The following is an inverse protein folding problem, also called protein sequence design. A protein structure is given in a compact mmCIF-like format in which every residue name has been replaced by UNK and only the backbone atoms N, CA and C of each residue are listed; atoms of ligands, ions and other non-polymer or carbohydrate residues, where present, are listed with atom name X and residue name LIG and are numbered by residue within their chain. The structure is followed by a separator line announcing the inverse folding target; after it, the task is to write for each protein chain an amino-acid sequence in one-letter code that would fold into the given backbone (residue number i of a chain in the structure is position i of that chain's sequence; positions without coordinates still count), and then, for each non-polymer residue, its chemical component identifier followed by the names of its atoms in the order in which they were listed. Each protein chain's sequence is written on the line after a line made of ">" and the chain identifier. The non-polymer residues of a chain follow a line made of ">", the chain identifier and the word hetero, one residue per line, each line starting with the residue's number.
data_IF_114774210939
#
_entry.id   IF_114774210939
#
_cell.length_a   1.000
_cell.length_b   1.000
_cell.length_c   1.000
_cell.angle_alpha   90.00
_cell.angle_beta   90.00
_cell.angle_gamma   90.00
#
_symmetry.space_group_name_H-M   'P 1'
#
loop_
_entity.id
_entity.type
_entity.pdbx_description
1 polymer ?
#
# COMPACT_ATOMS: atom_id res chain seq x y z
N UNK A 1 -13.25 -4.86 10.28
CA UNK A 1 -12.93 -6.15 10.25
C UNK A 1 -13.37 -6.86 11.44
N UNK A 2 -13.15 -8.15 11.01
CA UNK A 2 -13.90 -9.10 11.91
C UNK A 2 -13.06 -10.38 12.50
N UNK A 3 -11.56 -9.87 11.94
CA UNK A 3 -10.08 -10.56 12.10
C UNK A 3 -9.50 -10.14 13.65
N UNK A 4 -8.70 -11.08 14.06
CA UNK A 4 -8.05 -10.49 15.51
C UNK A 4 -6.96 -9.75 14.42
N UNK A 5 -6.36 -8.51 15.38
CA UNK A 5 -4.84 -7.58 15.19
C UNK A 5 -3.95 -8.04 13.96
N UNK A 6 -3.32 -9.41 14.79
CA UNK A 6 -2.37 -10.40 14.12
C UNK A 6 -3.18 -11.43 13.22
N UNK A 7 -2.96 -11.53 12.21
CA UNK A 7 -2.13 -11.53 11.12
C UNK A 7 -2.98 -9.83 10.35
N UNK A 8 -4.00 -9.63 10.43
CA UNK A 8 -3.92 -8.61 9.76
C UNK A 8 -3.67 -7.51 9.55
N UNK A 9 -3.24 -6.95 10.20
CA UNK A 9 -2.77 -5.80 10.45
C UNK A 9 -1.56 -5.04 9.27
N UNK A 10 -0.88 -6.46 8.76
CA UNK A 10 0.04 -6.47 8.11
C UNK A 10 -1.01 -6.61 6.62
N UNK A 11 -1.78 -6.82 6.26
CA UNK A 11 -2.60 -7.26 4.98
C UNK A 11 -3.63 -6.04 4.87
N UNK A 12 -3.67 -5.78 6.35
CA UNK A 12 -4.88 -4.12 6.37
C UNK A 12 -4.22 -2.82 5.85
N UNK A 13 -3.13 -2.58 6.56
CA UNK A 13 -2.07 -1.58 6.80
C UNK A 13 -1.13 -1.63 6.05
N UNK A 14 -1.26 -2.21 4.47
CA UNK A 14 -0.32 -2.91 4.14
C UNK A 14 1.41 -1.72 3.61
N UNK A 15 0.64 -0.29 4.16
CA UNK A 15 2.06 -0.06 3.50
C UNK A 15 2.58 1.09 4.72
N UNK A 16 1.67 0.58 6.20
CA UNK A 16 2.35 1.37 7.39
C UNK A 16 2.63 0.30 8.33
N UNK A 17 2.63 -1.49 7.84
CA UNK A 17 3.33 -1.98 8.86
C UNK A 17 4.64 -2.73 8.05
N UNK A 18 4.45 -2.98 6.99
CA UNK A 18 5.49 -3.24 6.31
C UNK A 18 5.71 -3.40 4.86
N UNK A 19 6.17 -2.47 4.13
CA UNK A 19 5.58 -2.40 2.30
C UNK A 19 6.34 -2.56 1.41
N UNK A 20 6.04 -3.74 0.82
CA UNK A 20 6.80 -4.40 -0.61
C UNK A 20 6.70 -3.27 -1.96
N UNK A 21 5.92 -2.50 -2.10
CA UNK A 21 5.76 -1.44 -2.84
C UNK A 21 6.71 -0.41 -2.44
N UNK A 22 6.99 0.16 -1.70
CA UNK A 22 8.01 0.79 -1.47
C UNK A 22 9.83 0.72 -1.42
N UNK A 23 9.55 -1.02 -1.25
CA UNK A 23 10.94 -1.53 -1.48
C UNK A 23 11.01 -1.48 -2.80
N UNK A 24 10.26 -1.55 -4.13
CA UNK A 24 9.95 -1.92 -5.14
C UNK A 24 10.70 -0.68 -5.99
N UNK A 25 9.82 0.71 -5.74
CA UNK A 25 10.28 1.91 -5.59
C UNK A 25 11.28 2.99 -5.50
N UNK A 26 11.58 2.60 -4.48
CA UNK A 26 12.77 2.89 -3.72
C UNK A 26 14.11 2.25 -3.97
N UNK A 27 14.14 0.94 -4.90
CA UNK A 27 15.26 0.05 -5.42
C UNK A 27 15.62 0.78 -7.01
N UNK A 28 14.21 1.97 -7.47
CA UNK A 28 14.46 2.34 -8.79
C UNK A 28 14.80 4.07 -8.56
N UNK A 29 14.36 4.52 -7.50
CA UNK A 29 15.06 6.24 -7.42
C UNK A 29 15.90 6.77 -6.77
N UNK A 30 15.91 6.04 -5.55
CA UNK A 30 16.73 6.00 -4.11
C UNK A 30 18.29 5.95 -4.85
N UNK A 31 18.66 4.78 -5.67
CA UNK A 31 19.86 4.96 -6.40
C UNK A 31 20.26 5.85 -7.72
N UNK A 32 19.46 6.27 -7.55
CA UNK A 32 19.92 8.06 -8.43
C UNK A 32 19.44 8.94 -7.69
N UNK A 33 19.04 8.74 -6.71
CA UNK A 33 18.98 10.47 -5.89
C UNK A 33 20.17 10.78 -4.56
N UNK A 34 20.98 9.33 -4.55
CA UNK A 34 22.47 9.57 -3.47
C UNK A 34 23.00 9.65 -4.41
N UNK A 35 24.34 10.22 -3.90
CA UNK A 35 25.73 10.41 -4.54
C UNK A 35 26.86 9.48 -3.99
N UNK A 36 26.53 9.08 -2.52
CA UNK A 36 27.35 7.63 -1.60
C UNK A 36 26.72 6.91 -1.10
N UNK A 37 26.96 5.72 -0.55
CA UNK A 37 26.34 4.93 0.05
C UNK A 37 26.07 5.48 1.45
N UNK A 38 26.77 6.14 1.75
CA UNK A 38 26.24 6.83 3.41
C UNK A 38 24.73 7.86 3.34
N UNK A 39 24.30 8.21 1.70
CA UNK A 39 23.04 8.86 1.94
C UNK A 39 21.68 7.94 1.66
N UNK A 40 22.06 6.85 1.64
CA UNK A 40 21.38 5.90 1.41
C UNK A 40 20.25 5.58 3.16
N UNK A 41 21.04 6.04 4.25
CA UNK A 41 20.39 6.24 5.48
C UNK A 41 19.55 7.18 5.69
N UNK A 42 20.14 8.47 5.38
CA UNK A 42 19.49 9.69 5.27
C UNK A 42 18.44 9.74 4.39
N UNK A 43 18.36 9.44 3.37
CA UNK A 43 17.14 9.19 2.44
C UNK A 43 16.25 8.27 3.09
N UNK A 44 16.92 6.95 3.24
CA UNK A 44 15.72 5.99 3.27
C UNK A 44 15.07 5.95 4.52
N UNK A 45 15.77 6.39 5.49
CA UNK A 45 15.36 6.53 7.09
C UNK A 45 14.81 7.42 7.15
N UNK A 46 14.99 9.21 6.83
CA UNK A 46 14.35 9.99 6.89
C UNK A 46 12.81 9.62 5.88
N UNK A 47 12.74 9.11 4.93
CA UNK A 47 11.24 9.04 4.16
C UNK A 47 10.53 8.46 5.26
N UNK A 48 10.71 6.76 6.05
CA UNK A 48 10.15 6.23 7.19
C UNK A 48 9.54 7.30 8.24
N UNK A 49 10.40 7.77 8.87
CA UNK A 49 10.27 8.92 9.81
C UNK A 49 8.69 9.96 9.91
N UNK A 50 9.12 10.49 7.90
CA UNK A 50 8.30 11.20 7.82
C UNK A 50 6.72 10.77 7.42
N UNK A 51 6.68 9.64 6.75
CA UNK A 51 5.34 8.92 6.54
C UNK A 51 5.35 8.30 8.16
N UNK A 52 5.87 8.57 9.16
CA UNK A 52 5.08 7.68 10.60
C UNK A 52 4.85 9.31 11.03
N UNK A 53 5.26 10.22 11.12
CA UNK A 53 4.85 11.57 11.37
C UNK A 53 3.25 11.77 10.61
N UNK A 54 3.17 11.55 9.10
CA UNK A 54 2.22 11.80 8.39
C UNK A 54 0.94 10.73 9.66
N UNK A 55 1.27 9.75 9.65
CA UNK A 55 0.58 8.41 10.28
C UNK A 55 0.40 9.27 11.73
N UNK A 56 1.23 9.63 12.72
CA UNK A 56 0.70 10.14 14.32
C UNK A 56 -0.45 11.93 13.65
N UNK A 57 -0.15 12.33 12.73
CA UNK A 57 -0.76 14.03 12.35
C UNK A 57 -2.13 12.96 12.10
N UNK A 58 -2.65 12.14 11.39
CA UNK A 58 -4.06 11.25 11.01
C UNK A 58 -4.72 11.10 12.27
N UNK A 59 -4.01 9.92 13.11
CA UNK A 59 -4.35 9.39 14.36
C UNK A 59 -4.85 10.87 15.29
N UNK A 60 -3.99 11.74 15.49
CA UNK A 60 -4.17 13.52 16.16
C UNK A 60 -5.01 14.05 15.58
N UNK A 61 -5.47 13.90 14.40
CA UNK A 61 -6.73 14.87 13.22
C UNK A 61 -8.28 13.63 13.53
N UNK A 62 -8.14 12.76 13.57
CA UNK A 62 -9.27 11.26 14.11
C UNK A 62 -9.57 11.69 15.47
N UNK A 63 -8.22 11.88 16.54
CA UNK A 63 -8.71 12.55 17.69
C UNK A 63 -9.42 13.62 18.11
N UNK A 64 -9.13 14.32 17.38
CA UNK A 64 -9.41 15.38 17.70
C UNK A 64 -11.19 16.13 17.21
N UNK A 65 -11.33 15.33 16.43
CA UNK A 65 -12.86 15.74 15.63
C UNK A 65 -13.59 14.76 16.84
N UNK A 66 -15.15 15.15 16.62
CA UNK A 66 -16.11 14.47 17.52
C UNK A 66 -16.19 13.19 17.34
N UNK A 67 -16.71 11.73 17.98
CA UNK A 67 -16.84 10.29 17.43
C UNK A 67 -18.13 10.90 16.51
N UNK A 68 -18.98 11.46 16.87
CA UNK A 68 -20.29 11.41 15.87
C UNK A 68 -19.57 11.97 14.22
N UNK A 69 -18.89 12.56 14.55
CA UNK A 69 -18.59 13.37 13.40
C UNK A 69 -17.89 12.45 12.11
N UNK A 70 -16.44 11.99 12.89
CA UNK A 70 -15.76 10.49 12.65
C UNK A 70 -16.72 9.44 12.10
N UNK A 71 -17.60 9.21 12.85
CA UNK A 71 -18.34 8.32 12.08
C UNK A 71 -18.89 8.13 11.30
N UNK A 72 -19.82 9.86 11.65
CA UNK A 72 -20.51 10.00 10.15
C UNK A 72 -19.89 10.20 8.68
N UNK A 73 -18.83 10.69 8.54
CA UNK A 73 -17.69 10.43 7.59
C UNK A 73 -17.61 9.23 7.21
N UNK A 74 -16.69 8.61 7.84
CA UNK A 74 -16.52 7.01 7.68
C UNK A 74 -17.50 5.66 7.23
N UNK A 75 -18.83 6.07 8.37
CA UNK A 75 -19.37 5.09 7.91
C UNK A 75 -20.17 4.60 6.41
N UNK A 76 -20.08 3.47 5.89
CA UNK A 76 -20.97 3.34 4.94
C UNK A 76 -22.19 3.42 5.05
N UNK A 77 -23.14 3.41 3.91
CA UNK A 77 -24.34 3.67 3.99
C UNK A 77 -25.09 2.63 4.20
N UNK A 78 -24.84 1.22 4.06
CA UNK A 78 -25.25 0.11 4.58
C UNK A 78 -24.72 -0.08 6.05
N UNK A 79 -24.55 0.57 6.81
CA UNK A 79 -24.30 0.65 8.06
C UNK A 79 -25.09 1.63 9.03
N UNK A 80 -25.18 2.52 8.64
CA UNK A 80 -25.77 3.83 8.99
C UNK A 80 -26.90 4.31 8.43
N UNK A 81 -27.35 4.34 7.32
CA UNK A 81 -28.56 4.32 6.38
C UNK A 81 -28.29 5.32 5.32
N UNK A 82 -28.78 5.34 4.58
CA UNK A 82 -28.77 6.65 3.21
C UNK A 82 -29.34 8.14 3.48
N UNK A 83 -29.96 8.63 4.17
CA UNK A 83 -30.24 9.26 4.96
C UNK A 83 -29.88 10.24 5.82
N UNK A 84 -29.14 11.43 5.99
CA UNK A 84 -28.59 12.33 7.30
C UNK A 84 -29.55 11.68 8.42
N UNK A 85 -30.95 11.95 8.60
CA UNK A 85 -31.83 11.27 9.49
C UNK A 85 -31.44 9.96 10.13
N UNK A 86 -31.35 9.27 9.26
CA UNK A 86 -30.82 7.93 9.44
C UNK A 86 -29.73 7.37 10.12
N UNK A 87 -28.65 7.79 9.45
CA UNK A 87 -27.00 8.31 9.86
C UNK A 87 -27.03 8.54 11.05
N UNK A 88 -27.70 10.18 11.43
CA UNK A 88 -27.44 10.61 12.46
C UNK A 88 -28.08 9.94 14.10
N UNK A 89 -29.85 9.26 13.89
CA UNK A 89 -30.22 8.29 14.73
C UNK A 89 -29.02 7.21 15.00
N UNK A 90 -28.28 6.53 13.67
CA UNK A 90 -27.50 5.53 13.52
C UNK A 90 -26.87 5.55 14.97
N UNK A 91 -25.88 6.22 14.06
CA UNK A 91 -24.56 6.89 15.03
C UNK A 91 -24.48 7.15 16.91
N UNK A 92 -25.82 8.16 16.24
CA UNK A 92 -26.45 8.58 18.30
C UNK A 92 -26.89 7.39 19.18
N UNK A 93 -27.53 6.39 18.37
CA UNK A 93 -27.30 4.84 19.19
C UNK A 93 -25.66 4.16 19.71
N UNK A 94 -25.10 4.24 18.56
CA UNK A 94 -23.42 4.05 19.09
C UNK A 94 -23.03 4.29 20.61
N UNK A 95 -23.90 5.78 20.96
CA UNK A 95 -23.68 6.68 22.29
C UNK A 95 -22.71 7.47 21.84
N UNK A 96 -22.82 8.20 20.69
CA UNK A 96 -22.25 8.87 19.85
C UNK A 96 -22.51 10.64 19.76
N UNK A 97 -23.34 11.18 20.26
CA UNK A 97 -24.31 12.15 19.98
C UNK A 97 -24.19 12.90 18.85
N UNK A 98 -24.77 12.84 17.53
CA UNK A 98 -24.80 13.45 16.16
C UNK A 98 -26.18 14.11 15.71
N UNK A 99 -26.12 15.18 15.36
CA UNK A 99 -27.33 16.10 14.79
C UNK A 99 -27.13 16.31 13.54
N UNK A 100 -27.92 15.85 12.44
CA UNK A 100 -28.06 15.97 11.40
C UNK A 100 -27.55 17.25 10.83
N UNK A 101 -28.00 18.37 11.22
CA UNK A 101 -27.90 19.54 11.39
C UNK A 101 -25.68 19.98 11.36
N UNK A 102 -25.41 19.27 12.45
CA UNK A 102 -23.89 19.12 12.60
C UNK A 102 -23.07 19.12 11.47
N UNK A 103 -23.45 17.75 10.45
CA UNK A 103 -23.06 17.48 9.36
C UNK A 103 -23.59 18.81 8.09
N UNK A 104 -24.27 18.98 8.18
CA UNK A 104 -24.62 19.81 7.06
C UNK A 104 -23.63 21.63 7.37
N UNK A 105 -24.12 22.02 8.29
CA UNK A 105 -22.99 23.34 8.99
C UNK A 105 -21.64 22.90 8.45
N UNK A 106 -21.28 21.51 8.90
CA UNK A 106 -19.86 21.49 8.73
C UNK A 106 -19.33 21.42 7.29
N UNK A 107 -20.59 20.70 6.43
CA UNK A 107 -19.75 20.55 5.26
C UNK A 107 -20.49 22.01 4.24
N UNK A 108 -20.94 22.66 4.66
CA UNK A 108 -21.10 23.95 4.56
C UNK A 108 -19.45 25.10 4.90
N UNK A 109 -19.00 25.09 6.02
CA UNK A 109 -18.07 25.68 6.36
C UNK A 109 -16.96 25.13 5.80
N UNK A 110 -16.63 24.00 5.59
CA UNK A 110 -15.40 23.78 4.51
C UNK A 110 -15.73 24.11 3.27
N UNK A 111 -17.08 24.12 2.56
CA UNK A 111 -16.98 24.58 1.14
C UNK A 111 -17.16 23.38 0.29
N UNK A 112 -17.99 22.56 0.61
CA UNK A 112 -18.35 20.99 0.42
C UNK A 112 -19.65 21.02 -0.05
N UNK A 113 -20.23 20.22 -0.82
CA UNK A 113 -21.71 19.67 -0.76
C UNK A 113 -22.20 18.71 0.59
N UNK A 114 -21.64 17.42 0.73
CA UNK A 114 -21.65 16.65 2.02
C UNK A 114 -20.71 16.17 2.05
N UNK A 115 -20.49 15.23 3.23
CA UNK A 115 -19.12 15.30 4.58
C UNK A 115 -20.13 13.87 4.86
N UNK A 116 -21.16 13.47 4.57
CA UNK A 116 -21.72 12.04 5.14
C UNK A 116 -20.89 11.10 3.69
N UNK A 117 -20.27 9.80 4.73
CA UNK A 117 -20.47 8.55 3.85
C UNK A 117 -19.00 9.50 3.25
N UNK A 118 -18.06 9.77 3.24
CA UNK A 118 -16.73 9.66 2.57
C UNK A 118 -15.98 9.07 2.87
N UNK A 119 -16.13 7.41 3.14
CA UNK A 119 -15.71 6.80 4.09
C UNK A 119 -14.03 6.44 3.27
N UNK A 120 -13.18 6.98 4.44
CA UNK A 120 -11.45 7.00 3.79
C UNK A 120 -10.79 7.54 5.03
N UNK A 121 -9.41 7.46 5.02
CA UNK A 121 -8.43 8.30 5.95
C UNK A 121 -8.51 9.50 5.86
N UNK A 122 -8.96 9.78 4.09
CA UNK A 122 -8.67 11.24 3.29
C UNK A 122 -9.27 12.24 3.88
N UNK A 123 -10.62 12.10 3.90
CA UNK A 123 -11.48 12.92 4.33
C UNK A 123 -11.50 13.47 5.78
N UNK A 124 -11.52 12.27 6.61
CA UNK A 124 -10.97 13.08 7.79
C UNK A 124 -9.78 13.42 8.39
N UNK A 125 -8.81 13.17 7.95
CA UNK A 125 -7.67 13.82 8.37
C UNK A 125 -7.88 15.29 7.69
N UNK A 126 -8.37 15.47 6.74
CA UNK A 126 -8.91 17.19 5.54
C UNK A 126 -9.99 17.74 6.84
N UNK A 127 -10.61 16.93 7.54
CA UNK A 127 -11.71 17.80 8.50
C UNK A 127 -11.48 17.71 9.69
N UNK A 128 -10.21 16.90 10.39
CA UNK A 128 -9.53 16.90 11.44
C UNK A 128 -8.20 18.21 11.74
N UNK A 129 -7.71 18.05 10.39
CA UNK A 129 -6.63 19.15 10.50
C UNK A 129 -6.95 20.74 10.43
N UNK A 130 -8.16 20.49 9.59
CA UNK A 130 -8.61 21.82 9.36
C UNK A 130 -9.30 22.82 10.60
N UNK A 131 -9.87 21.90 11.49
CA UNK A 131 -10.34 21.59 12.33
C UNK A 131 -9.14 22.40 13.53
N UNK A 132 -8.10 21.63 13.63
CA UNK A 132 -6.89 22.41 14.39
C UNK A 132 -6.13 23.15 14.17
N UNK A 133 -5.70 23.37 12.63
CA UNK A 133 -5.66 24.47 12.31
C UNK A 133 -6.10 26.03 12.26
N UNK A 134 -7.79 25.61 12.28
CA UNK A 134 -8.29 26.81 12.25
C UNK A 134 -8.78 27.87 14.20
N UNK A 135 -8.33 26.48 14.79
CA UNK A 135 -8.32 26.37 16.01
C UNK A 135 -6.94 27.48 16.59
N UNK A 136 -5.88 27.28 16.10
CA UNK A 136 -4.77 27.43 16.05
C UNK A 136 -4.16 28.72 15.65
N UNK A 137 -4.66 28.87 14.04
CA UNK A 137 -4.06 29.40 13.21
C UNK A 137 -5.21 30.32 12.21
N UNK A 138 -6.25 31.37 12.47
CA UNK A 138 -6.34 32.04 11.31
C UNK A 138 -7.81 32.26 11.60
N UNK A 139 -8.15 31.33 12.35
CA UNK A 139 -9.96 31.50 13.34
C UNK A 139 -10.77 30.25 12.07
N UNK A 140 -11.88 30.58 12.36
CA UNK A 140 -12.98 29.71 11.34
C UNK A 140 -13.11 30.38 9.47
N UNK A 141 -12.82 31.39 9.84
CA UNK A 141 -13.04 32.15 8.09
C UNK A 141 -11.88 31.14 7.16
N UNK A 142 -10.45 30.55 8.05
CA UNK A 142 -9.78 29.72 6.98
C UNK A 142 -10.30 28.46 7.41
N UNK A 143 -10.69 27.70 7.44
CA UNK A 143 -11.67 26.09 7.75
C UNK A 143 -11.81 26.06 6.41
N UNK A 144 -12.08 26.56 5.34
CA UNK A 144 -12.59 25.77 3.88
C UNK A 144 -10.79 25.89 3.39
N UNK A 145 -9.79 26.68 3.86
CA UNK A 145 -8.66 26.86 3.23
C UNK A 145 -8.18 25.80 3.90
N UNK A 146 -8.16 25.43 4.86
CA UNK A 146 -7.29 24.73 5.86
C UNK A 146 -7.71 23.28 5.34
N UNK A 147 -8.84 22.85 5.18
CA UNK A 147 -9.88 21.34 4.42
C UNK A 147 -9.32 21.19 3.13
N UNK A 148 -9.25 22.57 1.86
CA UNK A 148 -8.27 22.28 0.57
C UNK A 148 -7.36 22.20 0.63
N UNK A 149 -6.40 22.86 1.14
CA UNK A 149 -5.25 22.31 1.49
C UNK A 149 -5.12 21.25 2.10
N UNK A 150 -5.47 20.51 2.95
CA UNK A 150 -4.77 19.24 3.42
C UNK A 150 -5.19 18.07 2.37
N UNK A 151 -6.30 18.46 1.76
CA UNK A 151 -6.98 17.55 0.81
C UNK A 151 -6.43 17.54 -0.56
N UNK A 152 -5.60 18.47 -0.90
CA UNK A 152 -5.06 18.77 -1.84
C UNK A 152 -3.45 17.96 -1.84
N UNK A 153 -3.17 18.46 -0.21
CA UNK A 153 -1.50 17.59 -0.26
C UNK A 153 -1.58 16.44 -0.32
N UNK A 154 -2.75 15.50 0.41
CA UNK A 154 -2.82 14.13 0.12
C UNK A 154 -3.35 13.62 -1.33
N UNK A 155 -4.42 14.39 -1.96
CA UNK A 155 -4.22 14.20 -3.67
C UNK A 155 -3.06 13.96 -4.33
N UNK A 156 -2.24 15.19 -4.11
CA UNK A 156 -1.06 14.79 -4.78
C UNK A 156 0.22 13.92 -4.14
N UNK A 157 0.07 13.84 -2.95
CA UNK A 157 0.41 12.38 -3.05
C UNK A 157 0.29 11.22 -3.29
N UNK A 158 -0.87 10.93 -3.61
CA UNK A 158 -1.80 9.86 -3.89
C UNK A 158 -1.23 9.72 -5.65
N UNK A 159 -1.56 11.50 -6.39
CA UNK A 159 -1.01 11.37 -7.71
C UNK A 159 0.38 10.84 -8.00
N UNK A 160 1.36 11.40 -7.20
CA UNK A 160 2.91 10.72 -7.25
C UNK A 160 3.31 9.33 -7.13
N UNK A 161 2.03 8.39 -6.54
CA UNK A 161 2.41 7.31 -5.69
C UNK A 161 1.92 6.95 -7.87
N UNK A 162 0.43 7.22 -7.98
CA UNK A 162 -0.12 7.13 -9.24
C UNK A 162 0.89 6.96 -10.63
N UNK A 163 1.79 8.34 -10.70
CA UNK A 163 2.67 8.43 -11.62
C UNK A 163 3.76 7.19 -11.27
N UNK A 164 4.70 7.28 -10.12
CA UNK A 164 5.17 6.25 -10.20
C UNK A 164 4.79 4.86 -10.45
N UNK A 165 3.88 4.21 -9.85
CA UNK A 165 2.78 2.90 -10.31
C UNK A 165 3.34 3.00 -11.94
N UNK A 166 2.26 3.69 -12.57
CA UNK A 166 1.99 4.19 -14.14
C UNK A 166 3.66 3.75 -14.39
N UNK A 167 4.72 4.26 -14.41
CA UNK A 167 6.43 4.20 -14.85
C UNK A 167 6.69 2.86 -14.37
N UNK A 168 6.37 2.00 -13.48
CA UNK A 168 6.24 1.08 -13.09
C UNK A 168 5.49 0.10 -13.89
N UNK A 169 4.76 -0.13 -14.04
CA UNK A 169 3.71 -0.88 -14.47
C UNK A 169 4.14 -0.63 -16.28
N UNK A 170 4.39 0.54 -16.27
CA UNK A 170 5.13 0.37 -18.17
C UNK A 170 6.64 -0.33 -18.60
N UNK A 171 7.21 -0.06 -17.57
CA UNK A 171 8.14 -0.89 -17.89
C UNK A 171 8.13 -2.17 -17.29
N UNK A 172 7.45 -2.87 -16.45
CA UNK A 172 6.71 -4.48 -16.67
C UNK A 172 5.75 -4.90 -17.88
N UNK A 173 5.21 -3.92 -18.07
CA UNK A 173 4.68 -4.28 -19.52
C UNK A 173 5.43 -4.91 -20.57
N UNK A 174 6.88 -3.56 -21.07
CA UNK A 174 7.71 -3.73 -21.94
C UNK A 174 8.54 -4.93 -21.46
N UNK A 175 8.68 -5.18 -20.23
CA UNK A 175 9.91 -6.24 -20.15
C UNK A 175 8.87 -7.99 -20.50
N UNK A 176 7.88 -8.31 -20.19
CA UNK A 176 7.00 -9.30 -20.45
C UNK A 176 6.40 -9.52 -21.97
N UNK A 177 6.07 -7.75 -23.17
CA UNK A 177 6.05 -7.97 -23.93
C UNK A 177 7.21 -8.46 -25.18
N UNK A 178 8.10 -7.48 -24.02
CA UNK A 178 9.69 -8.11 -24.59
C UNK A 178 10.47 -9.36 -25.16
N UNK A 179 10.14 -10.17 -24.13
CA UNK A 179 10.33 -11.63 -23.94
C UNK A 179 9.52 -12.44 -25.45
N UNK A 180 8.20 -12.00 -25.63
CA UNK A 180 7.64 -12.63 -26.81
C UNK A 180 7.95 -11.56 -28.27
N UNK A 181 7.96 -10.17 -28.07
CA UNK A 181 8.57 -9.27 -29.51
C UNK A 181 9.36 -8.52 -28.89
N UNK A 182 10.63 -8.54 -29.37
CA UNK A 182 12.08 -8.12 -29.42
C UNK A 182 11.70 -6.63 -29.61
N UNK A 183 11.57 -6.10 -30.10
CA UNK A 183 11.38 -4.85 -30.04
C UNK A 183 10.38 -4.17 -29.15
N UNK A 184 9.51 -4.58 -28.45
CA UNK A 184 9.13 -3.75 -27.40
C UNK A 184 9.92 -3.91 -25.71
N UNK A 185 11.04 -4.93 -26.10
CA UNK A 185 11.81 -4.68 -24.74
C UNK A 185 12.99 -3.75 -24.82
N UNK A 186 13.00 -3.01 -26.12
CA UNK A 186 13.99 -1.69 -26.33
C UNK A 186 13.28 -0.89 -26.00
N UNK A 187 13.96 -0.18 -24.57
CA UNK A 187 13.27 1.00 -23.54
C UNK A 187 13.15 2.44 -24.11
N UNK A 188 13.86 2.75 -25.66
CA UNK A 188 14.10 3.66 -25.66
C UNK A 188 12.95 4.38 -27.18
N UNK A 189 12.05 2.79 -27.10
CA UNK A 189 11.31 2.51 -28.67
C UNK A 189 9.59 3.35 -29.00
N UNK A 190 10.08 4.62 -29.38
CA UNK A 190 8.93 5.53 -28.52
C UNK A 190 6.97 5.31 -28.96
N UNK A 191 6.88 4.08 -29.87
CA UNK A 191 5.61 3.35 -30.21
C UNK A 191 5.40 2.18 -28.70
N UNK A 192 6.49 1.27 -28.78
CA UNK A 192 6.20 0.56 -27.21
C UNK A 192 6.14 1.19 -26.05
N UNK A 193 6.67 2.30 -25.99
CA UNK A 193 6.54 3.26 -24.90
C UNK A 193 5.73 4.02 -24.56
N UNK A 194 4.56 4.31 -25.82
CA UNK A 194 3.09 5.18 -26.15
C UNK A 194 2.25 3.87 -26.05
N UNK A 195 2.41 2.43 -26.59
CA UNK A 195 0.98 1.58 -26.11
C UNK A 195 1.37 0.73 -24.55
N UNK A 196 2.44 0.95 -24.14
CA UNK A 196 2.39 0.38 -22.97
C UNK A 196 1.52 1.97 -21.82
N UNK A 197 2.08 2.37 -22.64
CA UNK A 197 1.38 3.86 -21.13
C UNK A 197 0.32 4.40 -21.45
N UNK A 198 -0.47 3.66 -22.66
CA UNK A 198 -1.76 3.88 -22.93
C UNK A 198 -2.21 2.71 -22.28
N UNK A 199 -2.10 1.34 -22.92
CA UNK A 199 -2.73 0.23 -21.84
C UNK A 199 -2.55 0.51 -20.64
N UNK A 200 -1.51 0.97 -19.42
CA UNK A 200 -1.94 1.53 -18.46
C UNK A 200 -2.37 2.20 -17.38
N UNK A 201 -2.50 3.78 -18.39
CA UNK A 201 -3.43 4.48 -18.21
C UNK A 201 -4.91 3.89 -18.31
N UNK A 202 -4.63 3.47 -19.83
CA UNK A 202 -6.53 2.48 -19.82
C UNK A 202 -6.62 1.62 -18.58
N UNK A 203 -6.14 0.49 -18.14
CA UNK A 203 -6.15 -0.10 -17.29
C UNK A 203 -6.76 0.91 -16.13
N UNK A 204 -5.61 1.64 -15.00
CA UNK A 204 -6.34 2.66 -14.16
C UNK A 204 -7.62 3.44 -14.93
N UNK A 205 -7.73 3.74 -15.89
CA UNK A 205 -9.17 4.27 -16.08
C UNK A 205 -10.39 3.10 -15.89
N UNK A 206 -9.96 2.05 -16.65
CA UNK A 206 -11.07 1.16 -16.12
C UNK A 206 -11.32 0.50 -15.01
N UNK A 207 -10.03 0.72 -13.97
CA UNK A 207 -9.97 0.16 -12.52
C UNK A 207 -10.83 1.47 -11.97
N UNK A 208 -11.21 2.85 -12.54
CA UNK A 208 -11.73 3.92 -11.93
C UNK A 208 -13.03 4.15 -12.13
N UNK A 209 -13.28 3.41 -13.20
CA UNK A 209 -14.97 3.53 -13.82
C UNK A 209 -15.79 2.05 -12.94
N UNK A 210 -15.02 1.43 -12.97
CA UNK A 210 -15.37 -0.12 -12.36
C UNK A 210 -15.90 0.60 -10.57
N UNK A 211 -15.10 1.06 -10.15
CA UNK A 211 -15.00 1.50 -8.53
C UNK A 211 -15.94 2.72 -8.69
N UNK A 212 -16.38 3.48 -9.69
CA UNK A 212 -17.61 3.99 -9.51
C UNK A 212 -18.80 3.63 -9.54
N UNK A 213 -18.75 2.69 -10.62
CA UNK A 213 -20.17 1.96 -10.89
C UNK A 213 -20.42 0.74 -10.09
N UNK A 214 -19.33 0.11 -9.63
CA UNK A 214 -19.73 -1.46 -8.86
C UNK A 214 -19.06 -1.17 -7.61
N UNK A 215 -19.72 0.15 -6.61
CA UNK A 215 -19.68 -0.16 -5.25
C UNK A 215 -19.02 -1.44 -3.85
N UNK A 216 -19.70 -2.39 -4.43
CA UNK A 216 -19.98 -3.60 -3.78
C UNK A 216 -19.13 -4.67 -4.09
N UNK A 217 -18.56 -4.51 -5.42
CA UNK A 217 -17.62 -5.76 -6.13
C UNK A 217 -16.42 -5.58 -6.57
N UNK A 218 -16.25 -4.04 -6.94
CA UNK A 218 -15.21 -3.28 -7.32
C UNK A 218 -13.42 -3.74 -6.54
N UNK A 219 -13.34 -2.21 -5.61
CA UNK A 219 -12.51 -1.64 -4.73
C UNK A 219 -12.55 -2.43 -3.71
N UNK A 220 -13.64 -3.04 -3.05
CA UNK A 220 -13.49 -3.37 -1.48
C UNK A 220 -13.16 -5.01 -2.13
N UNK A 221 -13.48 -5.86 -2.74
CA UNK A 221 -12.85 -7.01 -3.24
C UNK A 221 -11.55 -7.54 -3.28
N UNK A 222 -10.67 -6.12 -4.09
CA UNK A 222 -9.48 -6.07 -4.40
C UNK A 222 -8.48 -5.83 -3.06
N UNK A 223 -9.28 -5.05 -2.21
CA UNK A 223 -8.10 -4.80 -0.97
C UNK A 223 -7.23 -5.58 -0.41
N UNK A 224 -8.21 -6.67 0.02
CA UNK A 224 -7.49 -8.25 0.63
C UNK A 224 -6.28 -8.26 -0.36
N UNK A 225 -6.58 -8.43 -0.95
CA UNK A 225 -5.66 -9.16 -2.41
C UNK A 225 -4.23 -8.26 -2.53
N UNK A 226 -4.96 -6.43 -2.58
CA UNK A 226 -3.76 -5.81 -2.69
C UNK A 226 -2.31 -5.90 -1.77
N UNK A 227 -3.23 -6.21 -0.36
CA UNK A 227 -2.36 -6.25 0.90
C UNK A 227 -1.33 -7.66 0.93
N UNK A 228 -2.51 -8.45 0.46
CA UNK A 228 -1.37 -9.46 0.49
C UNK A 228 -0.25 -9.45 -0.89
N UNK A 229 -0.65 -8.93 -1.67
CA UNK A 229 0.02 -9.13 -2.99
C UNK A 229 1.69 -8.08 -2.75
N UNK A 230 1.32 -7.01 -1.51
CA UNK A 230 2.26 -6.24 -1.01
C UNK A 230 2.95 -6.93 -0.26
N UNK A 231 2.28 -7.58 0.40
CA UNK A 231 3.52 -8.17 1.37
C UNK A 231 4.49 -9.55 0.85
N UNK A 232 3.89 -10.05 -0.01
CA UNK A 232 4.59 -10.58 -1.18
C UNK A 232 5.76 -9.98 -1.74
N UNK A 233 5.56 -8.89 -2.47
CA UNK A 233 6.66 -8.17 -2.64
C UNK A 233 7.74 -7.90 -1.95
N UNK A 234 7.24 -7.77 -0.21
CA UNK A 234 7.98 -7.28 0.78
C UNK A 234 9.03 -8.38 0.77
N UNK A 235 8.48 -9.59 0.64
CA UNK A 235 9.33 -10.98 1.23
C UNK A 235 10.22 -11.16 -0.23
N UNK A 236 10.04 -10.66 -1.34
CA UNK A 236 10.44 -10.74 -2.45
C UNK A 236 12.30 -10.14 -2.34
N UNK A 237 11.51 -9.11 -1.26
CA UNK A 237 12.98 -7.61 -1.72
C UNK A 237 13.72 -7.76 -0.09
N UNK A 238 12.52 -8.58 0.89
CA UNK A 238 13.98 -8.91 2.09
C UNK A 238 14.47 -10.21 1.55
N UNK A 239 14.48 -11.17 0.87
CA UNK A 239 14.88 -12.34 0.88
C UNK A 239 16.22 -11.82 -0.95
N UNK A 240 15.74 -10.90 -1.58
CA UNK A 240 17.07 -10.40 -1.99
C UNK A 240 18.24 -9.76 -1.39
N UNK A 241 17.94 -9.20 0.28
CA UNK A 241 18.82 -8.56 0.96
C UNK A 241 19.19 -9.29 1.46
N UNK A 242 18.69 -10.25 1.90
CA UNK A 242 19.31 -11.43 2.70
C UNK A 242 20.57 -12.39 1.35
N UNK A 243 20.01 -12.64 0.36
CA UNK A 243 20.92 -13.24 -0.39
C UNK A 243 22.27 -12.55 -0.97
N UNK A 244 22.10 -10.87 -1.38
CA UNK A 244 23.03 -9.99 -1.04
C UNK A 244 23.85 -9.66 0.01
N UNK A 245 23.41 -10.14 1.00
CA UNK A 245 24.04 -9.67 2.41
C UNK A 245 24.97 -11.43 2.63
N UNK A 246 24.80 -12.07 2.32
CA UNK A 246 25.61 -13.44 2.08
C UNK A 246 26.40 -14.09 1.24
N UNK A 247 26.26 -13.31 -0.54
CA UNK A 247 27.20 -13.10 -1.03
C UNK A 247 28.28 -12.30 -0.87
N UNK A 248 28.47 -10.89 -0.20
CA UNK A 248 29.44 -10.22 0.58
C UNK A 248 30.43 -10.44 1.37
N UNK A 249 29.84 -11.62 1.86
CA UNK A 249 30.20 -12.56 3.46
C UNK A 249 29.78 -11.98 4.44
N UNK A 250 28.97 -10.65 4.53
CA UNK A 250 28.39 -10.22 5.53
C UNK A 250 27.77 -10.88 6.81
N UNK A 251 27.83 -12.40 6.84
CA UNK A 251 26.91 -13.44 7.69
C UNK A 251 26.52 -12.40 9.00
N UNK A 252 27.46 -11.88 9.82
CA UNK A 252 26.87 -11.55 11.43
C UNK A 252 26.12 -10.29 10.63
N UNK A 253 25.14 -9.57 9.92
CA UNK A 253 24.26 -8.78 9.62
C UNK A 253 23.17 -9.51 8.87
N UNK A 254 22.98 -11.20 8.56
CA UNK A 254 21.47 -11.15 8.06
C UNK A 254 20.73 -11.54 8.80
N UNK A 255 20.52 -11.77 10.06
CA UNK A 255 19.70 -11.64 10.90
C UNK A 255 18.66 -10.57 10.98
N UNK A 256 19.30 -9.37 10.42
CA UNK A 256 18.57 -8.06 9.93
C UNK A 256 17.64 -8.14 8.83
N UNK A 257 17.63 -8.53 8.38
CA UNK A 257 16.52 -9.22 6.78
C UNK A 257 15.76 -10.70 7.07
N UNK A 258 16.32 -11.61 7.50
CA UNK A 258 15.88 -12.61 7.67
C UNK A 258 14.88 -13.30 9.01
N UNK A 259 15.49 -12.11 10.20
CA UNK A 259 14.07 -12.12 11.20
C UNK A 259 12.35 -11.56 10.76
N UNK A 260 12.92 -10.63 10.14
CA UNK A 260 11.86 -9.90 9.34
C UNK A 260 11.01 -10.86 8.00
N UNK A 261 12.35 -11.78 7.32
CA UNK A 261 11.78 -12.21 6.42
C UNK A 261 10.66 -13.31 6.98
N UNK A 262 11.00 -13.88 7.82
CA UNK A 262 10.58 -14.90 8.45
C UNK A 262 8.99 -14.88 8.97
N UNK A 263 9.27 -13.23 9.99
CA UNK A 263 7.75 -13.57 10.68
C UNK A 263 7.09 -12.81 9.60
N UNK A 264 7.29 -12.37 8.41
CA UNK A 264 6.53 -11.43 7.40
C UNK A 264 6.09 -13.18 6.58
N UNK A 265 6.71 -14.14 6.23
CA UNK A 265 5.99 -15.08 5.54
C UNK A 265 5.18 -15.53 6.98
N UNK A 266 5.26 -15.85 8.01
CA UNK A 266 4.49 -17.00 9.07
C UNK A 266 3.01 -15.85 9.05
N UNK A 267 3.01 -14.48 9.20
CA UNK A 267 1.88 -13.51 8.79
C UNK A 267 1.28 -13.53 7.40
N UNK A 268 1.88 -13.72 6.49
CA UNK A 268 1.26 -13.82 4.99
C UNK A 268 0.73 -15.04 4.96
N UNK A 269 1.26 -16.04 5.46
CA UNK A 269 0.72 -17.62 5.30
C UNK A 269 -0.25 -17.41 6.08
N UNK A 270 -0.29 -16.75 6.88
CA UNK A 270 -1.52 -17.30 8.48
C UNK A 270 -2.48 -16.28 7.70
N UNK A 271 -2.55 -15.39 7.41
CA UNK A 271 -3.84 -14.31 6.73
C UNK A 271 -4.39 -14.81 5.51
N UNK A 272 -3.37 -15.69 4.61
CA UNK A 272 -3.73 -16.09 3.29
C UNK A 272 -4.91 -17.25 3.66
N UNK A 273 -4.31 -18.40 4.54
CA UNK A 273 -4.91 -19.19 5.12
C UNK A 273 -6.28 -18.93 5.63
N UNK A 274 -6.53 -17.92 6.79
CA UNK A 274 -7.64 -17.38 7.28
C UNK A 274 -8.71 -16.89 6.23
N UNK A 275 -7.84 -16.02 5.51
CA UNK A 275 -8.99 -15.17 3.79
C UNK A 275 -9.54 -16.47 3.46
N UNK A 276 -8.88 -17.73 3.35
CA UNK A 276 -9.58 -18.68 2.02
C UNK A 276 -9.98 -19.23 2.68
N UNK A 277 -9.91 -19.79 3.89
CA UNK A 277 -10.82 -21.00 4.30
C UNK A 277 -11.14 -21.11 5.84
N UNK A 278 -11.28 -19.85 6.69
CA UNK A 278 -12.03 -19.33 7.47
C UNK A 278 -13.26 -19.65 7.38
N UNK A 279 -14.37 -19.94 8.77
CA UNK A 279 -15.95 -20.54 8.67
C UNK A 279 -16.42 -19.30 8.79
N UNK A 280 -15.98 -18.55 9.17
CA UNK A 280 -16.79 -17.04 9.28
C UNK A 280 -16.66 -16.12 7.83
N UNK A 281 -18.21 -16.08 7.17
CA UNK A 281 -18.43 -15.34 6.20
C UNK A 281 -17.96 -14.07 6.23
N UNK A 282 -17.74 -13.50 7.38
CA UNK A 282 -17.08 -12.26 7.47
C UNK A 282 -15.31 -12.16 6.99
N UNK A 283 -14.96 -13.02 6.98
CA UNK A 283 -13.37 -13.38 6.95
C UNK A 283 -13.17 -14.17 6.02
N UNK A 284 -13.95 -15.31 5.63
CA UNK A 284 -13.45 -16.17 4.77
C UNK A 284 -13.81 -15.82 3.51
N UNK A 285 -13.65 -16.04 2.23
CA UNK A 285 -13.68 -15.88 1.04
C UNK A 285 -15.16 -17.07 0.54
N UNK A 286 -14.14 -18.12 0.70
CA UNK A 286 -14.98 -19.31 0.45
C UNK A 286 -16.26 -19.90 1.63
N UNK A 287 -15.92 -19.22 2.57
CA UNK A 287 -17.87 -19.13 3.95
C UNK A 287 -18.25 -18.34 3.43
N UNK A 288 -18.00 -17.21 2.61
CA UNK A 288 -19.29 -15.74 1.86
C UNK A 288 -19.66 -16.46 1.09
N UNK A 289 -18.70 -16.57 -0.07
CA UNK A 289 -19.34 -17.12 -1.28
C UNK A 289 -20.25 -18.58 -1.23
N UNK A 290 -20.43 -19.17 0.05
CA UNK A 290 -21.43 -20.42 0.14
C UNK A 290 -22.55 -19.89 1.16
N UNK A 291 -22.07 -18.60 1.96
CA UNK A 291 -23.31 -18.32 2.86
C UNK A 291 -24.27 -17.22 1.76
N UNK A 292 -23.47 -16.48 0.68
CA UNK A 292 -24.66 -16.01 -0.17
C UNK A 292 -25.60 -16.80 -1.21
N UNK A 293 -24.23 -17.79 -1.49
CA UNK A 293 -25.34 -18.50 -2.47
C UNK A 293 -26.67 -19.37 -1.47
N UNK A 294 -26.16 -19.44 -0.27
CA UNK A 294 -27.08 -20.31 0.48
C UNK A 294 -28.73 -19.44 0.92
N UNK A 295 -28.41 -17.75 0.86
CA UNK A 295 -29.09 -16.73 0.99
C UNK A 295 -30.07 -16.05 -0.44
N UNK A 296 -29.29 -17.16 -1.88
CA UNK A 296 -30.39 -16.82 -2.94
C UNK A 296 -31.15 -17.77 -2.45
N UNK A 297 -30.73 -19.44 -2.40
CA UNK A 297 -31.24 -20.65 -2.57
C UNK A 297 -32.83 -20.14 -1.13
N UNK A 298 -32.63 -19.71 -0.23
CA UNK A 298 -33.33 -19.46 0.85
C UNK A 298 -34.17 -18.10 0.20
N UNK A 299 -34.24 -17.66 -0.67
CA UNK A 299 -35.05 -16.46 -0.97
C UNK A 299 -34.89 -15.30 -0.14
N UNK A 300 -33.42 -15.03 0.66
CA UNK A 300 -33.44 -13.77 1.04
C UNK A 300 -32.72 -12.74 0.20
N UNK A 301 -32.62 -12.63 -0.94
CA UNK A 301 -32.11 -12.06 -1.82
C UNK A 301 -33.52 -11.39 -2.66
N UNK A 302 -33.40 -10.35 -2.57
CA UNK A 302 -34.67 -9.69 -3.80
C UNK A 302 -34.27 -10.11 -5.44
N UNK A 303 -35.06 -10.39 -5.98
CA UNK A 303 -34.89 -11.03 -7.28
C UNK A 303 -34.10 -10.10 -8.34
N UNK A 304 -34.13 -8.76 -8.11
CA UNK A 304 -33.12 -7.44 -8.61
C UNK A 304 -31.98 -8.16 -8.39
N UNK A 305 -31.38 -8.17 -6.79
CA UNK A 305 -30.16 -8.31 -7.29
C UNK A 305 -29.69 -9.58 -6.99
N UNK A 306 -30.15 -10.69 -7.89
CA UNK A 306 -29.17 -11.91 -7.49
C UNK A 306 -28.26 -11.61 -8.54
N UNK A 307 -28.54 -11.44 -9.69
CA UNK A 307 -27.39 -10.98 -10.77
C UNK A 307 -26.13 -10.59 -10.20
N UNK A 308 -26.39 -9.31 -9.24
CA UNK A 308 -25.38 -9.27 -8.52
C UNK A 308 -24.58 -9.50 -7.56
N UNK A 309 -25.62 -10.41 -6.65
CA UNK A 309 -24.72 -11.60 -5.45
C UNK A 309 -24.08 -12.65 -6.19
N UNK A 310 -24.76 -12.98 -7.66
CA UNK A 310 -23.79 -14.22 -8.43
C UNK A 310 -22.55 -13.78 -8.63
N UNK A 311 -22.42 -12.37 -9.13
CA UNK A 311 -21.06 -11.84 -9.35
C UNK A 311 -20.12 -11.74 -8.23
N UNK A 312 -20.88 -11.22 -7.22
CA UNK A 312 -20.09 -11.58 -5.94
C UNK A 312 -19.14 -12.84 -5.29
N UNK A 313 -20.11 -14.04 -5.52
CA UNK A 313 -19.69 -15.52 -5.15
C UNK A 313 -18.50 -15.81 -6.38
N UNK A 314 -18.86 -15.46 -7.64
CA UNK A 314 -17.68 -15.44 -8.22
C UNK A 314 -16.46 -14.44 -7.72
N UNK A 315 -16.74 -13.20 -7.59
CA UNK A 315 -15.35 -12.62 -6.80
C UNK A 315 -14.40 -13.40 -6.05
N UNK A 316 -15.36 -13.44 -4.56
CA UNK A 316 -14.80 -14.01 -3.85
C UNK A 316 -14.42 -15.33 -3.91
N UNK A 317 -14.71 -16.48 -4.96
CA UNK A 317 -13.91 -17.33 -5.47
C UNK A 317 -12.88 -17.39 -6.37
N UNK A 318 -13.01 -16.23 -6.98
CA UNK A 318 -11.58 -15.70 -7.59
C UNK A 318 -10.70 -14.93 -6.65
N UNK A 319 -10.96 -14.48 -5.82
CA UNK A 319 -10.05 -13.83 -4.60
C UNK A 319 -9.48 -15.13 -3.58
N UNK A 320 -10.39 -16.05 -3.93
CA UNK A 320 -9.75 -17.14 -3.03
C UNK A 320 -8.89 -17.81 -3.84
N UNK A 321 -9.00 -17.58 -5.22
CA UNK A 321 -7.93 -18.91 -6.32
C UNK A 321 -6.46 -18.03 -6.34
N UNK A 322 -6.87 -16.58 -6.36
CA UNK A 322 -5.55 -15.29 -6.46
C UNK A 322 -5.02 -15.64 -5.14
N UNK A 323 -5.75 -15.23 -4.00
CA UNK A 323 -4.78 -15.79 -2.66
C UNK A 323 -4.01 -16.85 -2.74
N UNK A 324 -4.78 -17.85 -3.01
CA UNK A 324 -3.74 -19.24 -3.36
C UNK A 324 -2.61 -19.41 -3.73
N UNK A 325 -2.85 -18.87 -5.34
CA UNK A 325 -1.54 -18.69 -5.62
C UNK A 325 -0.62 -17.55 -5.33
N UNK A 326 -0.55 -16.64 -4.85
CA UNK A 326 -0.10 -15.58 -4.34
C UNK A 326 1.07 -16.09 -2.76
N UNK A 327 -0.55 -16.69 -2.20
CA UNK A 327 0.82 -17.96 -1.17
C UNK A 327 1.10 -18.91 -1.70
N UNK A 328 0.93 -19.47 -3.30
CA UNK A 328 2.12 -20.86 -3.23
C UNK A 328 3.02 -19.85 -4.01
N UNK A 329 3.47 -18.61 -4.46
CA UNK A 329 4.50 -17.70 -4.82
C UNK A 329 5.28 -17.62 -3.80
N UNK A 330 5.07 -17.32 -2.76
CA UNK A 330 5.93 -16.94 -1.29
C UNK A 330 6.13 -18.64 -0.82
N UNK A 331 5.90 -19.49 -1.11
CA UNK A 331 6.74 -20.89 -0.89
C UNK A 331 7.41 -21.15 -1.93
N UNK A 332 7.08 -21.37 -3.30
CA UNK A 332 8.27 -21.13 -3.71
C UNK A 332 9.57 -20.29 -4.00
N UNK A 333 9.04 -19.04 -3.87
CA UNK A 333 10.40 -18.23 -3.60
C UNK A 333 11.28 -18.33 -2.23
N UNK A 334 10.74 -18.48 -1.07
CA UNK A 334 11.55 -19.37 0.17
C UNK A 334 11.96 -20.34 0.18
N UNK A 335 11.68 -21.56 -0.73
CA UNK A 335 12.54 -22.55 -1.23
C UNK A 335 13.31 -22.20 -2.08
N UNK A 336 13.54 -22.04 -3.15
CA UNK A 336 14.22 -21.24 -4.40
C UNK A 336 15.26 -20.32 -3.26
N UNK A 337 15.06 -19.46 -2.41
CA UNK A 337 15.89 -18.54 -1.88
C UNK A 337 16.93 -19.95 -0.69
N UNK A 338 16.27 -20.73 0.04
CA UNK A 338 16.55 -21.66 0.74
C UNK A 338 17.74 -22.44 0.26
N UNK A 339 17.63 -23.33 -1.22
CA UNK A 339 18.56 -23.41 -2.28
C UNK A 339 19.99 -22.82 -2.24
N UNK A 340 19.56 -21.49 -2.73
CA UNK A 340 20.26 -20.70 -3.35
C UNK A 340 21.51 -20.34 -2.22
N UNK A 341 20.88 -20.14 -0.51
CA UNK A 341 21.51 -20.07 0.31
C UNK A 341 22.73 -21.04 0.48
N UNK A 342 21.98 -22.21 0.85
CA UNK A 342 23.06 -23.44 1.45
C UNK A 342 23.68 -23.46 0.26
N UNK A 343 23.49 -23.50 -1.43
CA UNK A 343 24.67 -23.51 -2.20
C UNK A 343 25.39 -22.56 -2.28
N UNK A 344 25.20 -21.70 -1.95
CA UNK A 344 26.25 -20.30 -1.21
C UNK A 344 27.23 -20.64 -0.21
N UNK A 345 26.55 -21.04 1.06
CA UNK A 345 27.41 -21.35 2.05
C UNK A 345 28.11 -22.98 1.99
N UNK A 346 27.84 -23.40 1.11
CA UNK A 346 28.25 -25.12 1.17
C UNK A 346 29.85 -24.53 -0.30
N UNK A 347 29.51 -23.55 -0.51
CA UNK A 347 30.79 -23.24 -1.59
C UNK A 347 30.36 -23.96 -3.05
N UNK A 348 29.42 -24.34 -3.10
CA UNK A 348 28.81 -25.50 -4.26
C UNK A 348 28.77 -24.21 -5.50
N UNK A 349 28.52 -22.89 -5.28
CA UNK A 349 28.50 -22.15 -6.15
C UNK A 349 29.27 -20.70 -6.07
N UNK A 350 29.96 -20.37 -6.55
CA UNK A 350 30.70 -18.50 -6.30
C UNK A 350 29.87 -17.71 -6.40
N UNK A 351 29.68 -16.68 -5.23
CA UNK A 351 29.41 -15.85 -5.03
C UNK A 351 29.80 -14.60 -6.15
N UNK A 352 29.37 -14.44 -6.61
CA UNK A 352 29.51 -13.36 -8.11
C UNK A 352 28.49 -12.00 -7.24
N UNK A 353 29.10 -11.04 -7.12
CA UNK A 353 28.70 -9.63 -6.67
C UNK A 353 28.83 -8.96 -8.36
N UNK A 354 27.87 -8.07 -8.80
CA UNK A 354 27.73 -6.74 -9.98
C UNK A 354 27.75 -5.80 -9.59
N UNK A 355 28.75 -5.27 -8.75
CA UNK A 355 28.94 -3.79 -8.44
C UNK A 355 29.30 -2.69 -9.88
N UNK A 356 28.67 -2.00 -9.66
CA UNK A 356 28.75 -0.70 -10.46
C UNK A 356 30.86 -0.22 -10.09
N UNK A 357 31.76 0.09 -11.20
CA UNK A 357 33.14 0.37 -11.21
C UNK A 357 32.45 2.00 -10.56
N UNK A 358 33.68 2.14 -9.35
CA UNK A 358 33.70 3.06 -8.69
C UNK A 358 33.74 4.49 -9.65
N UNK A 359 33.20 5.13 -9.29
CA UNK A 359 33.43 6.45 -10.19
C UNK A 359 33.56 7.64 -9.15
N UNK A 360 35.14 8.22 -9.49
CA UNK A 360 35.13 9.38 -8.43
C UNK A 360 34.47 10.52 -8.37
N UNK A 361 33.74 11.22 -7.48
CA UNK A 361 33.00 11.97 -8.18
C UNK A 361 33.10 13.28 -8.83
N UNK A 362 32.97 13.80 -9.43
CA UNK A 362 33.37 14.87 -10.47
C UNK A 362 33.59 16.03 -10.20
N UNK A 363 32.94 16.70 -8.70
CA UNK A 363 32.51 17.44 -7.70
C UNK A 363 33.78 17.73 -7.31
N UNK A 364 34.27 19.20 -6.80
CA UNK A 364 35.44 19.89 -6.84
C UNK A 364 35.63 18.92 -5.19
N UNK A 365 36.83 19.10 -4.75
CA UNK A 365 37.38 18.26 -3.27
C UNK A 365 36.77 19.04 -1.93
N UNK A 366 35.99 20.25 -2.16
CA UNK A 366 35.44 21.04 -1.30
C UNK A 366 34.31 21.38 -1.54
N UNK A 367 33.25 20.84 -2.00
CA UNK A 367 31.57 20.60 -1.78
C UNK A 367 31.22 20.15 -0.65
N UNK A 368 31.15 20.66 0.27
CA UNK A 368 30.70 20.39 1.77
C UNK A 368 29.44 20.72 1.69
N UNK A 369 28.40 19.38 0.82
CA UNK A 369 27.21 18.66 1.54
C UNK A 369 27.28 18.23 2.62
N UNK A 370 27.15 18.78 3.32
CA UNK A 370 27.29 18.37 4.98
C UNK A 370 27.79 16.65 5.41
N UNK A 371 28.60 16.35 5.68
CA UNK A 371 28.46 14.86 6.46
C UNK A 371 30.48 14.34 6.23
N UNK A 372 30.84 14.34 7.03
CA UNK A 372 32.43 13.79 7.14
C UNK A 372 31.93 12.36 7.07
N UNK A 373 32.93 11.75 6.00
CA UNK A 373 33.50 10.06 6.06
C UNK A 373 35.12 10.56 5.95
N UNK A 374 35.76 10.56 7.00
CA UNK A 374 36.68 10.55 7.01
C UNK A 374 37.37 9.55 5.70
N UNK A 375 38.18 9.76 4.92
CA UNK A 375 39.06 8.47 4.12
C UNK A 375 39.72 7.94 5.40
N UNK A 376 39.60 6.35 5.60
CA UNK A 376 40.95 5.96 6.42
C UNK A 376 41.38 4.82 5.16
N UNK A 377 42.38 4.46 4.85
CA UNK A 377 43.37 3.68 4.67
C UNK A 377 43.55 3.09 3.43
N UNK A 378 44.11 3.24 2.31
CA UNK A 378 44.70 2.88 1.14
C UNK A 378 46.28 2.64 1.41
N UNK A 379 47.29 1.89 2.32
CA UNK A 379 48.52 1.70 1.73
C UNK A 379 49.10 0.44 2.75
N UNK A 380 49.16 -0.75 2.05
CA UNK A 380 49.71 -1.86 2.81
C UNK A 380 50.96 -2.13 1.63
N UNK A 381 52.07 -1.76 2.23
CA UNK A 381 53.70 -2.05 1.48
C UNK A 381 53.95 -1.11 0.34
N UNK A 382 55.13 -0.87 0.26
CA UNK A 382 57.27 -1.22 0.73
C UNK A 382 57.90 -0.04 1.11
N UNK A 383 58.83 -0.18 1.46
CA UNK A 383 59.91 0.17 2.10
C UNK A 383 59.34 1.48 3.15
#
# INVERSE_FOLDING_TARGET
>A
FAGKIFPFCFITIACGAVSGFHSLISSGTTPKMILREGHARFIGYGAMLLESFVGVMAMVAACAMTPGVYFAINSPPSIVGATADAGAATISSWGYPLQPETMTNLAHAVGEITLWNRAGGAPSLAVGMAQIFSNTIGGPRLLSIWYHFAIMFEALFILTVLDAGTRVGRFMVQELVGRVWAPFGRRGWMPGILLSSAMIVAMWGYFLYQGVTDPLGGINSLWPLFGIGNQLLAAVALVVATTILLKMKKLRWIWVTLVPTVWLVIVTMTASYQKIFDPSSRLGFLANAKDLARQITEGKIAAANIAGTQRLIFNLRLDAAVTAIFALMVLVLVVEAIFQWYSILSRRRESVLHESPYIATRWAPNFSGAGHGTAVGDAIGDD
#
